data_IF_475941642611
#
_entry.id   IF_475941642611
#
_cell.length_a   1.000
_cell.length_b   1.000
_cell.length_c   1.000
_cell.angle_alpha   90.00
_cell.angle_beta   90.00
_cell.angle_gamma   90.00
#
_symmetry.space_group_name_H-M   'P 1'
#
loop_
_entity.id
_entity.type
_entity.pdbx_description
1 polymer ?
#
# COMPACT_ATOMS: atom_id res chain seq x y z
N UNK A 1 -39.32 21.41 -39.34
CA UNK A 1 -37.90 21.66 -38.40
C UNK A 1 -38.14 20.96 -37.35
N UNK A 2 -37.84 19.71 -37.10
CA UNK A 2 -38.10 18.77 -36.04
C UNK A 2 -36.88 18.31 -35.62
N UNK A 3 -36.68 18.96 -33.89
CA UNK A 3 -35.45 18.84 -33.35
C UNK A 3 -35.36 17.32 -32.58
N UNK A 4 -34.79 16.48 -32.85
CA UNK A 4 -34.77 14.88 -32.19
C UNK A 4 -33.76 15.04 -31.25
N UNK A 5 -34.07 15.14 -29.98
CA UNK A 5 -33.54 15.02 -28.79
C UNK A 5 -32.95 13.93 -28.28
N UNK A 6 -31.40 13.52 -28.33
CA UNK A 6 -30.95 12.26 -28.05
C UNK A 6 -30.74 12.15 -26.65
N UNK A 7 -31.62 11.27 -25.99
CA UNK A 7 -31.11 11.24 -24.96
C UNK A 7 -29.94 9.86 -24.59
N UNK A 8 -28.93 10.45 -23.75
CA UNK A 8 -27.84 9.11 -24.03
C UNK A 8 -27.77 8.79 -22.42
N UNK A 9 -28.92 7.49 -22.29
CA UNK A 9 -28.63 6.58 -21.41
C UNK A 9 -27.35 6.11 -20.58
N UNK A 10 -26.84 6.71 -19.86
CA UNK A 10 -25.60 6.26 -18.92
C UNK A 10 -25.98 5.13 -18.16
N UNK A 11 -25.78 4.07 -18.65
CA UNK A 11 -25.92 2.65 -17.87
C UNK A 11 -24.99 2.62 -17.06
N UNK A 12 -25.03 2.56 -15.92
CA UNK A 12 -23.72 3.09 -14.76
C UNK A 12 -23.68 1.28 -14.33
N UNK A 13 -22.82 0.54 -15.30
CA UNK A 13 -22.46 -0.38 -14.55
C UNK A 13 -22.06 -0.52 -12.87
N UNK A 14 -23.08 -0.53 -12.26
CA UNK A 14 -22.46 -0.94 -10.75
C UNK A 14 -22.45 -2.42 -10.55
N UNK A 15 -21.15 -3.03 -10.41
CA UNK A 15 -20.92 -4.04 -10.29
C UNK A 15 -21.08 -4.11 -8.88
N UNK A 16 -21.97 -4.32 -7.93
CA UNK A 16 -22.08 -4.61 -6.34
C UNK A 16 -21.52 -6.21 -6.53
N UNK A 17 -19.98 -6.12 -6.24
CA UNK A 17 -19.08 -7.38 -6.11
C UNK A 17 -19.73 -7.77 -3.92
N UNK A 18 -20.52 -8.30 -4.10
CA UNK A 18 -21.00 -8.85 -2.83
C UNK A 18 -19.62 -8.64 -1.48
N UNK A 19 -18.93 -7.89 -0.08
CA UNK A 19 -18.54 -7.88 0.49
C UNK A 19 -18.29 -9.39 1.47
N UNK A 20 -17.64 -10.49 0.69
CA UNK A 20 -17.49 -11.30 1.69
C UNK A 20 -17.01 -11.36 3.08
N UNK A 21 -16.69 -10.15 3.44
CA UNK A 21 -16.23 -9.56 4.55
C UNK A 21 -17.07 -9.35 6.04
N UNK A 22 -18.31 -8.99 4.92
CA UNK A 22 -19.62 -7.78 5.97
C UNK A 22 -19.47 -8.39 7.12
N UNK A 23 -19.78 -9.87 7.47
CA UNK A 23 -20.08 -10.37 8.44
C UNK A 23 -19.01 -10.40 9.49
N UNK A 24 -17.94 -10.37 9.16
CA UNK A 24 -16.27 -10.77 10.06
C UNK A 24 -15.65 -9.84 11.17
N UNK A 25 -15.58 -10.16 12.16
CA UNK A 25 -14.82 -9.59 12.73
C UNK A 25 -13.89 -9.05 12.55
N UNK A 26 -12.65 -7.47 13.11
CA UNK A 26 -11.88 -7.13 13.06
C UNK A 26 -10.25 -8.50 13.39
N UNK A 27 -10.53 -9.50 14.12
CA UNK A 27 -9.46 -9.99 14.61
C UNK A 27 -9.89 -11.28 13.43
N UNK A 28 -10.99 -11.76 12.75
CA UNK A 28 -11.23 -12.80 11.50
C UNK A 28 -10.37 -11.88 10.24
N UNK A 29 -10.66 -10.57 9.78
CA UNK A 29 -9.70 -10.36 9.07
C UNK A 29 -8.58 -10.06 8.94
N UNK A 30 -7.98 -9.88 10.12
CA UNK A 30 -6.32 -10.18 9.97
C UNK A 30 -6.20 -11.29 9.92
N UNK A 31 -6.90 -12.22 10.83
CA UNK A 31 -5.80 -13.72 10.26
C UNK A 31 -6.24 -13.72 9.01
N UNK A 32 -7.32 -13.80 7.99
CA UNK A 32 -7.39 -13.76 6.94
C UNK A 32 -6.29 -13.23 5.89
N UNK A 33 -6.24 -11.73 6.44
CA UNK A 33 -5.05 -10.99 5.89
C UNK A 33 -3.38 -11.68 5.75
N UNK A 34 -3.47 -12.13 7.27
CA UNK A 34 -1.96 -12.86 7.32
C UNK A 34 -2.01 -13.96 6.63
N UNK A 35 -2.60 -14.77 6.73
CA UNK A 35 -2.76 -16.18 5.49
C UNK A 35 -2.83 -16.07 4.24
N UNK A 36 -3.45 -14.96 3.71
CA UNK A 36 -3.04 -15.11 2.24
C UNK A 36 -2.07 -14.03 2.46
N UNK A 37 -1.45 -13.05 3.05
CA UNK A 37 0.07 -12.80 2.84
C UNK A 37 0.71 -13.45 3.19
N UNK A 38 0.95 -14.92 4.51
CA UNK A 38 1.79 -16.03 4.30
C UNK A 38 1.86 -16.69 2.78
N UNK A 39 1.02 -16.98 2.24
CA UNK A 39 0.92 -17.53 0.86
C UNK A 39 1.84 -17.06 -0.17
N UNK A 40 2.20 -15.95 0.21
CA UNK A 40 2.79 -15.17 -0.69
C UNK A 40 1.74 -14.27 -1.98
N UNK A 41 0.72 -14.17 -1.70
CA UNK A 41 -0.52 -13.29 -2.18
C UNK A 41 -0.67 -11.81 -1.77
N UNK A 42 0.34 -11.11 -1.68
CA UNK A 42 0.37 -9.94 -1.36
C UNK A 42 -0.58 -9.12 -1.97
N UNK A 43 -0.77 -8.62 -3.31
CA UNK A 43 -1.95 -7.85 -3.57
C UNK A 43 -2.82 -8.21 -2.86
N UNK A 44 -3.69 -9.60 -2.69
CA UNK A 44 -4.84 -9.70 -2.47
C UNK A 44 -4.81 -9.36 -0.56
N UNK A 45 -3.84 -9.12 0.06
CA UNK A 45 -3.62 -9.27 1.39
C UNK A 45 -4.10 -7.64 1.37
N UNK A 46 -3.50 -6.69 0.55
CA UNK A 46 -3.56 -5.26 0.70
C UNK A 46 -4.72 -4.90 0.82
N UNK A 47 -6.14 -5.70 0.33
CA UNK A 47 -7.80 -4.78 0.53
C UNK A 47 -8.23 -5.60 1.88
N UNK A 48 -7.74 -6.65 2.69
CA UNK A 48 -8.53 -7.00 3.38
C UNK A 48 -7.79 -5.69 4.85
N UNK A 49 -6.10 -5.88 4.71
CA UNK A 49 -5.84 -4.89 5.54
C UNK A 49 -6.51 -3.95 5.75
N UNK A 50 -6.56 -3.19 4.67
CA UNK A 50 -7.44 -2.14 4.05
C UNK A 50 -8.55 -2.05 4.59
N UNK A 51 -9.31 -2.80 4.60
CA UNK A 51 -10.71 -2.84 5.17
C UNK A 51 -10.75 -3.48 7.16
N UNK A 52 -9.74 -3.78 7.31
CA UNK A 52 -9.39 -3.88 8.72
C UNK A 52 -8.85 -2.55 9.59
N UNK A 53 -8.46 -1.74 8.73
CA UNK A 53 -7.73 -0.14 9.23
C UNK A 53 -9.00 0.32 9.50
N UNK A 54 -10.07 0.64 9.01
CA UNK A 54 -11.22 1.25 8.59
C UNK A 54 -12.37 0.58 9.48
N UNK A 55 -12.58 -0.38 9.49
CA UNK A 55 -13.41 -1.66 10.75
C UNK A 55 -13.14 -1.15 12.03
N UNK A 56 -11.49 -1.36 12.23
CA UNK A 56 -10.85 -1.09 13.60
C UNK A 56 -9.95 0.29 14.18
N UNK A 57 -10.97 1.32 13.34
CA UNK A 57 -9.84 2.25 13.09
C UNK A 57 -10.16 3.07 14.88
N UNK A 58 -8.68 4.03 15.04
CA UNK A 58 -8.36 3.98 16.54
C UNK A 58 -7.95 2.83 17.31
N UNK A 59 -7.78 1.96 16.88
CA UNK A 59 -7.17 0.61 17.78
C UNK A 59 -5.75 0.11 17.52
N UNK A 60 -4.83 -0.08 18.17
CA UNK A 60 -3.48 -0.69 17.97
C UNK A 60 -3.61 -1.72 17.03
N UNK A 61 -4.79 -2.58 16.82
CA UNK A 61 -5.03 -4.26 15.78
C UNK A 61 -5.15 -2.68 14.13
N UNK A 62 -5.44 -1.17 14.18
CA UNK A 62 -5.47 -0.72 12.68
C UNK A 62 -4.03 -0.41 12.49
N UNK A 63 -3.71 -0.09 13.80
CA UNK A 63 -1.93 0.61 13.60
C UNK A 63 -1.20 0.00 12.80
N UNK A 64 -0.97 -1.86 13.27
CA UNK A 64 -0.54 -3.35 12.89
C UNK A 64 -1.02 -3.44 11.22
N UNK A 65 -2.43 -3.42 11.40
CA UNK A 65 -2.69 -3.67 9.73
C UNK A 65 -2.56 -2.82 8.68
N UNK A 66 -2.28 -1.26 9.43
CA UNK A 66 -1.35 -0.32 8.58
C UNK A 66 0.23 -0.34 8.26
N UNK A 67 1.11 -1.16 9.03
CA UNK A 67 2.20 -1.37 8.87
C UNK A 67 2.23 -2.29 7.59
N UNK A 68 0.94 -3.63 8.23
CA UNK A 68 0.99 -5.08 7.72
C UNK A 68 0.65 -5.01 5.97
N UNK A 69 -0.40 -3.83 5.84
CA UNK A 69 -0.45 -3.04 4.24
C UNK A 69 0.67 -2.60 3.78
N UNK A 70 1.42 -1.81 4.36
CA UNK A 70 2.51 -1.18 3.47
C UNK A 70 3.86 -1.81 3.11
N UNK A 71 3.90 -3.00 4.49
CA UNK A 71 4.47 -4.51 4.00
C UNK A 71 4.08 -5.31 2.74
N UNK A 72 2.85 -5.95 2.87
CA UNK A 72 2.42 -6.26 1.39
C UNK A 72 2.67 -5.82 0.21
N UNK A 73 2.18 -4.16 0.04
CA UNK A 73 2.44 -3.46 -1.06
C UNK A 73 3.83 -3.44 -1.05
N UNK A 74 4.82 -3.48 -0.52
CA UNK A 74 6.35 -3.27 -0.98
C UNK A 74 6.66 -5.33 -1.74
N UNK A 75 6.35 -6.16 -0.67
CA UNK A 75 6.40 -7.38 -1.37
C UNK A 75 5.85 -7.93 -2.87
N UNK A 76 4.50 -6.88 -3.31
CA UNK A 76 3.98 -7.06 -4.25
C UNK A 76 4.68 -6.14 -5.38
N UNK A 77 5.14 -5.16 -4.82
CA UNK A 77 6.52 -4.12 -6.37
C UNK A 77 5.41 -2.85 -6.28
N UNK A 78 4.53 -2.66 -5.00
CA UNK A 78 4.17 -1.12 -5.28
C UNK A 78 4.83 -0.54 -4.24
N UNK A 79 5.79 -0.32 -4.63
CA UNK A 79 6.70 0.87 -3.61
C UNK A 79 6.27 2.14 -2.96
N UNK A 80 5.88 2.70 -4.44
CA UNK A 80 5.36 4.14 -4.24
C UNK A 80 4.16 3.75 -3.45
N UNK A 81 3.07 3.04 -3.14
CA UNK A 81 1.72 2.88 -2.19
C UNK A 81 2.80 2.61 -0.63
N UNK A 82 3.20 1.83 -1.02
CA UNK A 82 4.24 1.48 0.42
C UNK A 82 4.75 2.47 0.81
N UNK A 83 5.49 3.17 0.19
CA UNK A 83 6.09 4.44 0.79
C UNK A 83 4.51 6.05 1.34
N UNK A 84 3.78 5.90 0.39
CA UNK A 84 3.09 6.63 0.98
C UNK A 84 1.69 5.89 2.07
N UNK A 85 1.55 5.00 2.69
CA UNK A 85 0.78 4.10 3.68
C UNK A 85 1.86 4.58 4.77
N UNK A 86 3.37 4.53 4.78
CA UNK A 86 4.27 4.60 5.76
C UNK A 86 4.55 5.97 6.18
N UNK A 87 4.83 6.81 5.19
CA UNK A 87 4.63 8.15 5.06
C UNK A 87 2.78 8.43 6.48
N UNK A 88 2.12 8.00 6.11
CA UNK A 88 0.50 8.59 6.42
C UNK A 88 0.73 7.75 7.88
N UNK A 89 1.01 6.11 8.05
CA UNK A 89 1.34 5.90 9.40
C UNK A 89 1.88 6.81 10.34
N UNK A 90 3.21 7.59 9.99
CA UNK A 90 4.10 8.01 10.97
C UNK A 90 3.35 9.51 11.05
N UNK A 91 2.58 10.22 10.40
CA UNK A 91 1.58 11.20 10.25
C UNK A 91 0.92 10.88 11.77
N UNK A 92 0.26 9.84 11.18
CA UNK A 92 -1.45 9.76 12.55
C UNK A 92 -0.51 9.60 13.62
N UNK A 93 0.63 8.38 14.05
CA UNK A 93 0.60 8.00 14.68
C UNK A 93 2.22 8.34 14.90
N UNK A 94 2.76 9.42 15.03
CA UNK A 94 4.31 9.95 15.72
C UNK A 94 4.53 9.42 16.85
N UNK A 95 3.85 9.20 17.94
CA UNK A 95 4.71 8.54 19.25
C UNK A 95 4.45 7.20 18.92
N UNK A 96 4.04 6.20 18.04
CA UNK A 96 4.14 4.82 18.15
C UNK A 96 5.41 4.33 18.37
N UNK A 97 5.54 3.27 19.18
CA UNK A 97 6.40 2.47 19.35
C UNK A 97 7.61 1.76 17.88
N UNK A 98 6.54 1.67 16.68
CA UNK A 98 6.20 1.26 15.43
C UNK A 98 7.35 1.88 14.32
N UNK A 99 7.38 3.33 15.03
CA UNK A 99 7.79 4.48 13.95
C UNK A 99 9.12 3.78 13.26
N UNK A 100 9.42 3.50 14.34
CA UNK A 100 11.26 2.49 13.61
C UNK A 100 11.28 1.53 12.32
N UNK A 101 10.14 0.86 13.02
CA UNK A 101 9.68 -0.18 11.71
C UNK A 101 9.00 0.70 10.46
N UNK A 102 8.54 1.33 10.63
CA UNK A 102 8.14 2.12 9.54
C UNK A 102 9.20 2.70 8.57
N UNK A 103 10.22 3.83 9.53
CA UNK A 103 11.15 4.17 8.70
C UNK A 103 12.30 3.07 8.15
N UNK A 104 12.14 1.83 8.76
CA UNK A 104 13.40 0.68 8.55
C UNK A 104 12.42 0.48 6.71
N UNK A 105 11.09 0.06 6.68
CA UNK A 105 10.40 -0.44 6.01
C UNK A 105 10.44 0.40 4.45
N UNK A 106 10.36 1.98 4.86
CA UNK A 106 10.77 3.06 3.97
C UNK A 106 11.82 3.05 3.53
N UNK A 107 13.19 2.84 4.21
CA UNK A 107 14.29 2.81 3.81
C UNK A 107 14.34 1.86 2.55
N UNK A 108 13.72 0.35 3.08
CA UNK A 108 13.70 -0.70 2.21
C UNK A 108 13.00 -0.58 0.61
N UNK A 109 12.22 0.22 0.78
CA UNK A 109 11.42 0.57 -0.29
C UNK A 109 12.05 1.42 -1.26
N UNK A 110 12.72 2.50 -0.77
CA UNK A 110 13.77 3.42 -1.49
C UNK A 110 15.06 3.00 -1.84
N UNK A 111 15.18 1.96 -1.31
CA UNK A 111 16.46 1.14 -1.96
C UNK A 111 16.03 0.64 -3.23
N UNK A 112 15.09 -0.34 -3.09
CA UNK A 112 14.58 -1.24 -4.31
C UNK A 112 14.08 -0.25 -5.38
N UNK A 113 13.72 0.81 -5.25
CA UNK A 113 13.05 1.31 -6.20
C UNK A 113 14.69 1.89 -7.08
N UNK A 114 15.97 1.88 -6.76
CA UNK A 114 17.55 1.69 -7.40
C UNK A 114 17.52 0.44 -8.17
N UNK A 115 17.03 0.03 -8.25
CA UNK A 115 17.33 -1.78 -8.32
C UNK A 115 16.41 -2.33 -9.63
N UNK A 116 15.55 -1.38 -9.68
CA UNK A 116 14.01 -1.72 -10.58
C UNK A 116 15.17 -2.26 -12.27
N UNK A 117 14.02 -3.22 -12.64
CA UNK A 117 14.46 -3.87 -14.20
C UNK A 117 14.94 -2.97 -15.35
N UNK A 118 14.19 -1.63 -15.06
CA UNK A 118 14.47 -0.21 -15.87
C UNK A 118 16.04 0.08 -16.13
N UNK A 119 16.90 0.21 -14.97
CA UNK A 119 17.86 -0.04 -14.92
C UNK A 119 18.83 -0.58 -16.14
N UNK A 120 18.58 -1.80 -16.27
CA UNK A 120 19.25 -2.61 -17.09
C UNK A 120 18.88 -2.56 -18.73
N UNK A 121 17.97 -1.39 -19.03
CA UNK A 121 17.66 -1.80 -20.28
C UNK A 121 17.91 0.07 -20.45
N UNK A 122 17.99 0.63 -19.57
CA UNK A 122 18.85 2.09 -20.16
C UNK A 122 19.80 2.59 -20.50
N UNK A 123 20.72 1.20 -20.09
CA UNK A 123 22.22 1.52 -19.80
C UNK A 123 22.44 3.07 -19.34
N UNK A 124 22.23 3.48 -18.64
CA UNK A 124 22.01 4.76 -17.57
C UNK A 124 23.16 4.33 -17.31
N UNK A 125 24.80 5.80 -17.05
CA UNK A 125 25.16 5.48 -16.08
C UNK A 125 24.87 6.06 -14.73
N UNK A 126 25.32 4.37 -13.60
CA UNK A 126 25.10 4.52 -12.24
C UNK A 126 25.45 6.35 -11.37
N UNK A 127 26.61 7.15 -12.04
CA UNK A 127 26.89 7.94 -11.82
C UNK A 127 26.01 9.45 -11.83
N UNK A 128 25.42 9.28 -12.95
CA UNK A 128 24.40 10.68 -12.84
C UNK A 128 22.91 10.75 -12.78
N UNK A 129 23.05 9.10 -11.87
CA UNK A 129 21.24 8.86 -11.54
C UNK A 129 21.15 9.71 -10.04
N UNK A 130 20.46 10.64 -10.46
CA UNK A 130 19.49 11.38 -9.19
C UNK A 130 19.96 10.35 -7.81
N UNK A 131 20.63 10.40 -7.10
CA UNK A 131 21.20 9.96 -5.69
C UNK A 131 20.01 10.32 -5.01
N UNK A 132 18.99 11.36 -5.29
CA UNK A 132 17.35 11.52 -4.19
C UNK A 132 17.01 10.33 -3.37
N UNK A 133 16.83 9.14 -4.27
CA UNK A 133 16.22 7.68 -3.39
C UNK A 133 17.12 6.99 -1.78
N UNK A 134 18.80 7.35 -2.76
CA UNK A 134 19.55 6.68 -1.98
C UNK A 134 19.63 7.73 -0.75
N UNK A 135 19.47 9.05 -1.05
CA UNK A 135 19.29 9.96 0.04
C UNK A 135 18.07 9.36 1.28
N UNK A 136 16.98 9.41 0.42
CA UNK A 136 15.85 9.34 0.98
C UNK A 136 15.70 8.07 1.67
N UNK A 137 16.89 6.87 1.23
CA UNK A 137 17.19 5.53 2.06
C UNK A 137 17.80 5.96 3.62
N UNK A 138 18.87 6.21 2.75
CA UNK A 138 20.47 6.94 4.12
C UNK A 138 19.44 7.58 5.27
N UNK A 139 18.43 8.50 4.67
CA UNK A 139 17.63 9.27 5.90
C UNK A 139 16.68 8.39 6.60
N UNK A 140 16.20 7.75 6.18
CA UNK A 140 15.51 6.94 6.89
C UNK A 140 15.44 5.95 8.14
N UNK A 141 17.32 5.38 7.45
CA UNK A 141 17.37 4.46 8.34
C UNK A 141 18.92 5.06 9.82
N UNK A 142 18.29 6.63 10.05
CA UNK A 142 19.18 7.49 10.96
C UNK A 142 17.97 7.14 12.22
#
# INVERSE_FOLDING_TARGET
>A
MLLVGLTVLVSGCSTTTKDETAGWSPNKIYSEAKDVMSAGNYGKAVPLFQKLEGRAAGTTLAQQAQLDKAYAQYRDGDQAQAIATLDRFMRLHPASPATDYALYLKGLCNFNDNLGLFSFLTRQDLSERDQKAAKDSFESFK
#
